data_IF_811679119766
#
_entry.id   IF_811679119766
#
_cell.length_a   1.000
_cell.length_b   1.000
_cell.length_c   1.000
_cell.angle_alpha   90.00
_cell.angle_beta   90.00
_cell.angle_gamma   90.00
#
_symmetry.space_group_name_H-M   'P 1'
#
loop_
_entity.id
_entity.type
_entity.pdbx_description
1 polymer ?
#
# COMPACT_ATOMS: atom_id res chain seq x y z
N UNK A 1 -27.63 -37.14 -11.28
CA UNK A 1 -26.57 -37.49 -10.97
C UNK A 1 -26.08 -36.44 -9.31
N UNK A 2 -27.21 -35.59 -8.89
CA UNK A 2 -26.77 -34.53 -8.52
C UNK A 2 -27.80 -34.63 -6.67
N UNK A 3 -28.57 -35.77 -6.38
CA UNK A 3 -29.16 -36.12 -5.24
C UNK A 3 -28.49 -36.84 -3.96
N UNK A 4 -27.45 -37.81 -4.57
CA UNK A 4 -27.03 -39.20 -3.76
C UNK A 4 -26.16 -38.07 -3.27
N UNK A 5 -25.33 -37.06 -3.60
CA UNK A 5 -24.30 -36.38 -2.92
C UNK A 5 -24.73 -35.46 -1.92
N UNK A 6 -25.99 -35.13 -1.64
CA UNK A 6 -26.06 -34.25 -0.70
C UNK A 6 -26.55 -34.38 0.97
N UNK A 7 -27.21 -36.05 0.14
CA UNK A 7 -27.24 -36.44 1.54
C UNK A 7 -26.06 -37.18 2.89
N UNK A 8 -25.29 -37.53 2.50
CA UNK A 8 -23.95 -38.19 2.87
C UNK A 8 -23.47 -37.18 3.54
N UNK A 9 -23.25 -35.66 2.98
CA UNK A 9 -22.15 -34.75 3.37
C UNK A 9 -22.94 -34.08 4.43
N UNK A 10 -24.43 -34.27 4.56
CA UNK A 10 -25.26 -33.94 5.71
C UNK A 10 -25.26 -34.59 6.94
N UNK A 11 -25.21 -35.81 6.96
CA UNK A 11 -24.76 -37.21 8.20
C UNK A 11 -23.59 -37.04 8.54
N UNK A 12 -22.39 -36.49 7.69
CA UNK A 12 -21.13 -36.25 8.33
C UNK A 12 -20.87 -34.92 9.04
N UNK A 13 -21.57 -33.76 8.51
CA UNK A 13 -21.97 -32.72 8.60
C UNK A 13 -22.38 -32.70 11.03
N UNK A 14 -23.48 -33.73 10.29
CA UNK A 14 -24.44 -33.74 12.25
C UNK A 14 -23.48 -34.82 13.16
N UNK A 15 -22.73 -35.36 12.18
CA UNK A 15 -21.69 -36.14 13.21
C UNK A 15 -20.40 -35.51 14.10
N UNK A 16 -20.58 -34.64 12.99
CA UNK A 16 -18.63 -33.58 13.54
C UNK A 16 -19.55 -32.63 14.86
N UNK A 17 -20.70 -32.33 14.34
CA UNK A 17 -21.51 -31.35 15.51
C UNK A 17 -21.51 -32.02 16.93
N UNK A 18 -22.05 -33.12 16.83
CA UNK A 18 -22.28 -33.91 18.03
C UNK A 18 -21.10 -34.04 18.63
N UNK A 19 -19.73 -34.40 18.02
CA UNK A 19 -18.19 -34.97 18.79
C UNK A 19 -17.40 -33.63 19.15
N UNK A 20 -17.82 -32.31 18.37
CA UNK A 20 -17.51 -31.05 19.16
C UNK A 20 -18.20 -30.43 20.21
N UNK A 21 -19.74 -30.75 20.57
CA UNK A 21 -20.12 -30.26 22.03
C UNK A 21 -19.69 -31.49 22.98
N UNK A 22 -19.60 -32.65 22.83
CA UNK A 22 -19.07 -33.46 23.94
C UNK A 22 -17.88 -32.92 24.79
N UNK A 23 -16.86 -32.78 23.51
CA UNK A 23 -15.39 -32.24 23.45
C UNK A 23 -15.87 -30.49 24.21
N UNK A 24 -16.83 -29.88 24.07
CA UNK A 24 -17.11 -28.52 25.30
C UNK A 24 -17.39 -28.71 26.14
N UNK A 25 -18.02 -29.56 26.69
CA UNK A 25 -18.87 -30.31 27.98
C UNK A 25 -17.77 -30.49 28.59
N UNK A 26 -16.47 -31.25 28.12
CA UNK A 26 -15.66 -32.15 29.25
C UNK A 26 -14.48 -30.42 29.65
N UNK A 27 -14.68 -29.75 28.96
CA UNK A 27 -13.22 -28.74 28.51
C UNK A 27 -14.52 -27.88 29.63
N UNK A 28 -15.36 -27.17 29.78
CA UNK A 28 -16.22 -26.74 30.60
C UNK A 28 -16.33 -27.11 32.31
N UNK A 29 -16.37 -28.43 32.58
CA UNK A 29 -16.42 -29.30 33.48
C UNK A 29 -14.64 -28.94 34.39
N UNK A 30 -13.20 -29.14 33.69
CA UNK A 30 -12.19 -29.37 33.70
C UNK A 30 -11.75 -27.12 34.22
N UNK A 31 -12.64 -26.50 33.38
CA UNK A 31 -12.46 -25.54 33.60
C UNK A 31 -12.69 -24.82 34.92
N UNK A 32 -14.07 -25.26 35.42
CA UNK A 32 -14.65 -24.74 36.61
C UNK A 32 -14.20 -25.56 38.19
N UNK A 33 -13.50 -26.64 38.06
CA UNK A 33 -12.46 -27.05 38.97
C UNK A 33 -10.81 -26.35 39.36
N UNK A 34 -10.54 -25.70 38.00
CA UNK A 34 -9.31 -24.79 37.86
C UNK A 34 -9.46 -23.62 38.43
N UNK A 35 -10.81 -23.32 38.32
CA UNK A 35 -11.32 -21.43 38.65
C UNK A 35 -11.50 -21.81 40.29
N UNK A 36 -11.72 -23.11 41.20
CA UNK A 36 -11.91 -23.09 42.33
C UNK A 36 -10.18 -22.68 43.08
N UNK A 37 -9.07 -23.39 42.48
CA UNK A 37 -8.03 -23.15 43.26
C UNK A 37 -6.88 -21.99 42.57
N UNK A 38 -7.51 -21.43 41.94
CA UNK A 38 -6.56 -20.19 41.07
C UNK A 38 -6.92 -18.81 42.09
N UNK A 39 -7.36 -18.79 43.00
CA UNK A 39 -7.29 -16.94 44.16
C UNK A 39 -5.76 -17.55 44.87
N UNK A 40 -4.68 -16.57 45.04
CA UNK A 40 -4.75 -15.01 44.58
C UNK A 40 -3.89 -14.40 43.89
N UNK A 41 -3.79 -14.10 42.68
CA UNK A 41 -3.37 -12.78 42.18
C UNK A 41 -3.44 -12.20 41.00
N UNK A 42 -4.25 -10.60 41.41
CA UNK A 42 -4.87 -9.72 40.48
C UNK A 42 -5.54 -10.15 39.45
N UNK A 43 -6.99 -8.88 39.30
CA UNK A 43 -8.17 -8.51 38.88
C UNK A 43 -7.65 -9.24 37.25
N UNK A 44 -8.29 -9.97 36.65
CA UNK A 44 -8.69 -10.49 35.14
C UNK A 44 -9.57 -9.27 34.29
N UNK A 45 -8.40 -9.01 33.48
CA UNK A 45 -8.89 -8.17 32.33
C UNK A 45 -9.74 -8.74 31.52
N UNK A 46 -10.90 -7.29 30.68
CA UNK A 46 -11.67 -8.37 30.08
C UNK A 46 -11.01 -7.48 28.81
N UNK A 47 -10.53 -8.42 27.57
CA UNK A 47 -9.88 -8.56 26.33
C UNK A 47 -11.11 -8.93 25.15
N UNK A 48 -10.79 -7.79 24.06
CA UNK A 48 -10.84 -7.96 23.03
C UNK A 48 -10.04 -8.03 21.83
N UNK A 49 -9.40 -8.92 20.61
CA UNK A 49 -8.53 -8.27 20.15
C UNK A 49 -8.88 -8.18 18.62
N UNK A 50 -8.35 -7.63 17.47
CA UNK A 50 -8.24 -7.38 16.09
C UNK A 50 -6.93 -7.59 15.78
N UNK A 51 -6.64 -8.87 14.51
CA UNK A 51 -5.35 -8.85 13.94
C UNK A 51 -5.78 -7.75 12.50
N UNK A 52 -4.51 -7.01 12.01
CA UNK A 52 -4.55 -5.95 11.10
C UNK A 52 -4.61 -7.28 9.33
N UNK A 53 -4.32 -8.81 9.60
CA UNK A 53 -4.00 -9.28 8.34
C UNK A 53 -5.30 -9.76 8.39
N UNK A 54 -6.57 -9.71 9.11
CA UNK A 54 -7.90 -10.65 8.89
C UNK A 54 -8.61 -10.01 7.80
N UNK A 55 -8.71 -10.28 6.51
CA UNK A 55 -9.87 -9.62 5.57
C UNK A 55 -11.35 -10.18 5.82
N UNK A 56 -11.87 -10.91 6.57
CA UNK A 56 -12.90 -11.47 7.04
C UNK A 56 -13.57 -10.77 8.52
N UNK A 57 -14.79 -10.46 8.45
CA UNK A 57 -14.93 -9.70 9.50
C UNK A 57 -15.56 -10.79 10.35
N UNK A 58 -14.57 -10.98 11.59
CA UNK A 58 -14.67 -12.04 12.46
C UNK A 58 -15.43 -10.87 13.44
N UNK A 59 -16.65 -11.68 14.30
CA UNK A 59 -17.70 -10.68 15.25
C UNK A 59 -16.54 -10.52 16.95
N UNK A 60 -16.21 -9.42 16.61
CA UNK A 60 -15.08 -9.18 18.13
C UNK A 60 -15.64 -9.51 19.30
N UNK A 61 -15.24 -10.49 20.13
CA UNK A 61 -15.82 -10.50 21.14
C UNK A 61 -14.78 -10.50 22.73
N UNK A 62 -15.52 -9.88 23.85
CA UNK A 62 -15.14 -9.68 24.94
C UNK A 62 -14.80 -10.87 25.98
N UNK A 63 -13.78 -10.95 26.56
CA UNK A 63 -13.20 -12.33 26.93
C UNK A 63 -12.23 -12.20 28.16
N UNK A 64 -12.76 -12.60 29.31
CA UNK A 64 -12.34 -12.56 30.72
C UNK A 64 -11.08 -12.93 30.62
N UNK A 65 -9.58 -12.49 30.80
CA UNK A 65 -8.14 -13.17 30.45
C UNK A 65 -7.17 -12.69 31.60
N UNK A 66 -6.63 -13.17 32.03
CA UNK A 66 -5.64 -13.16 33.55
C UNK A 66 -4.62 -12.53 32.40
N UNK A 67 -3.65 -11.31 32.73
CA UNK A 67 -2.68 -10.24 32.19
C UNK A 67 -2.01 -10.31 33.48
N UNK A 68 -0.52 -10.38 32.88
CA UNK A 68 0.67 -10.62 34.06
C UNK A 68 2.23 -9.99 33.42
N UNK A 69 2.68 -8.60 34.22
CA UNK A 69 3.90 -8.16 33.24
C UNK A 69 4.86 -8.53 34.28
N UNK A 70 5.77 -9.39 34.05
CA UNK A 70 6.89 -9.59 35.25
C UNK A 70 8.23 -9.26 34.45
N UNK A 71 9.44 -8.27 34.77
CA UNK A 71 10.41 -7.68 33.91
C UNK A 71 10.22 -6.99 32.65
N UNK A 72 10.58 -7.54 32.17
CA UNK A 72 10.23 -7.04 30.18
C UNK A 72 9.32 -7.69 29.85
N UNK A 73 8.40 -8.79 30.32
CA UNK A 73 7.73 -9.93 29.74
C UNK A 73 6.20 -9.70 30.09
N UNK A 74 5.42 -9.17 29.43
CA UNK A 74 3.93 -9.02 29.33
C UNK A 74 3.44 -9.77 28.09
N UNK A 75 2.29 -10.46 29.08
CA UNK A 75 1.66 -12.25 28.56
C UNK A 75 0.31 -12.20 29.07
N UNK A 76 -0.14 -12.58 28.50
CA UNK A 76 -1.71 -13.39 29.16
C UNK A 76 -2.02 -14.66 28.78
N UNK A 77 -3.17 -14.98 29.78
CA UNK A 77 -3.14 -16.69 29.48
C UNK A 77 -4.58 -16.77 28.97
N UNK A 78 -4.79 -17.57 27.77
CA UNK A 78 -5.40 -17.90 26.69
C UNK A 78 -6.32 -19.59 27.36
N UNK A 79 -6.33 -19.81 28.50
CA UNK A 79 -6.96 -20.82 29.07
C UNK A 79 -6.08 -21.98 28.89
N UNK A 80 -4.95 -22.35 28.20
CA UNK A 80 -4.27 -23.69 27.61
C UNK A 80 -2.89 -23.17 28.28
N UNK A 81 -2.49 -21.59 27.86
CA UNK A 81 -0.98 -21.31 27.80
C UNK A 81 -0.73 -19.96 27.51
N UNK A 82 -0.24 -19.74 28.59
CA UNK A 82 0.70 -18.38 28.49
C UNK A 82 1.29 -17.95 27.41
N UNK A 83 1.11 -16.65 26.59
CA UNK A 83 1.05 -15.98 25.52
C UNK A 83 1.94 -14.36 25.40
N UNK A 84 2.75 -14.28 25.19
CA UNK A 84 3.75 -13.27 25.30
C UNK A 84 2.89 -11.94 24.59
N UNK A 85 3.18 -11.11 24.52
CA UNK A 85 2.95 -9.29 24.28
C UNK A 85 4.55 -8.84 24.29
N UNK A 86 4.87 -9.06 22.62
CA UNK A 86 6.02 -7.85 22.52
C UNK A 86 5.40 -6.62 22.27
N UNK A 87 5.69 -6.08 23.81
CA UNK A 87 6.00 -4.06 24.19
C UNK A 87 6.86 -3.80 23.33
N UNK A 88 7.96 -3.99 22.44
CA UNK A 88 8.65 -3.34 21.74
C UNK A 88 7.48 -2.62 20.21
N UNK A 89 7.70 -1.30 20.22
CA UNK A 89 7.06 -0.68 19.00
C UNK A 89 5.37 -0.38 19.38
N UNK A 90 4.98 -0.85 21.29
CA UNK A 90 3.53 -1.08 21.50
C UNK A 90 3.43 0.52 21.87
N UNK A 91 2.09 0.78 21.32
CA UNK A 91 1.76 1.96 21.98
C UNK A 91 0.39 1.70 22.75
N UNK A 92 0.51 2.23 23.75
CA UNK A 92 -0.84 2.17 24.92
C UNK A 92 -1.60 3.57 25.30
N UNK A 93 -2.50 3.61 25.22
CA UNK A 93 -3.64 4.56 25.31
C UNK A 93 -4.94 4.38 25.94
N UNK A 94 -5.66 5.53 26.67
CA UNK A 94 -6.98 5.30 26.67
C UNK A 94 -8.01 5.08 25.27
N UNK A 95 -9.07 4.89 25.47
CA UNK A 95 -10.01 4.58 24.57
C UNK A 95 -11.24 5.61 25.08
N UNK A 96 -11.30 6.90 24.51
CA UNK A 96 -12.26 7.79 24.62
C UNK A 96 -13.79 7.79 24.60
N UNK A 97 -14.07 7.18 23.27
CA UNK A 97 -14.82 6.33 21.96
C UNK A 97 -15.24 5.15 22.15
N UNK A 98 -14.95 4.45 23.69
CA UNK A 98 -15.16 3.08 23.53
C UNK A 98 -16.51 2.14 23.48
N UNK A 99 -17.25 1.50 23.31
CA UNK A 99 -18.48 1.00 23.83
C UNK A 99 -18.66 0.55 25.17
N UNK A 100 -17.15 0.55 25.71
CA UNK A 100 -17.46 0.20 27.42
C UNK A 100 -16.74 1.55 28.12
N UNK A 101 -16.91 1.63 29.05
CA UNK A 101 -16.11 2.35 30.47
C UNK A 101 -14.51 2.03 30.15
N UNK A 102 -14.09 2.56 30.87
CA UNK A 102 -12.43 2.02 31.33
C UNK A 102 -11.52 1.09 30.56
N UNK A 103 -11.70 1.67 29.15
CA UNK A 103 -11.03 0.79 28.16
C UNK A 103 -9.46 1.35 27.92
N UNK A 104 -8.90 0.97 27.69
CA UNK A 104 -7.40 1.30 26.81
C UNK A 104 -7.36 0.34 25.75
N UNK A 105 -6.19 0.43 25.31
CA UNK A 105 -5.78 -0.58 23.60
C UNK A 105 -4.20 -0.42 24.10
N UNK A 106 -3.83 -1.33 22.84
CA UNK A 106 -2.02 -1.36 23.28
C UNK A 106 -2.58 -2.09 21.92
N UNK A 107 -1.65 -1.22 20.89
CA UNK A 107 -1.49 -1.42 19.69
C UNK A 107 -0.02 -1.34 19.24
N UNK A 108 -0.25 -2.55 18.71
CA UNK A 108 1.49 -3.15 18.29
C UNK A 108 1.04 -3.41 16.57
N UNK A 109 2.31 -3.13 15.77
CA UNK A 109 2.55 -3.63 14.45
C UNK A 109 1.58 -4.60 13.68
N UNK A 110 1.42 -5.76 14.48
CA UNK A 110 0.80 -6.96 14.18
C UNK A 110 -0.46 -7.51 14.95
N UNK A 111 -1.45 -6.38 15.88
CA UNK A 111 -1.89 -7.12 16.66
C UNK A 111 -2.08 -5.29 17.87
N UNK A 112 -3.92 -5.57 17.50
CA UNK A 112 -4.20 -4.75 18.61
C UNK A 112 -5.04 -4.99 19.74
N UNK A 113 -4.37 -5.04 21.00
CA UNK A 113 -5.72 -5.55 22.27
C UNK A 113 -6.41 -4.19 22.84
N UNK A 114 -7.94 -4.56 22.90
CA UNK A 114 -8.59 -3.54 23.86
C UNK A 114 -8.95 -4.10 25.33
N UNK A 115 -8.19 -3.58 25.99
CA UNK A 115 -8.71 -3.84 27.51
C UNK A 115 -9.36 -3.31 28.33
N UNK A 116 -10.39 -3.89 29.38
CA UNK A 116 -11.03 -2.96 30.18
C UNK A 116 -11.05 -3.55 31.55
N UNK A 117 -10.45 -2.38 32.45
CA UNK A 117 -10.43 -2.46 33.75
C UNK A 117 -11.95 -2.61 34.61
N UNK A 118 -11.73 -3.26 35.73
CA UNK A 118 -13.11 -2.89 36.52
C UNK A 118 -13.28 -1.33 36.95
N UNK A 119 -12.45 -0.51 37.18
CA UNK A 119 -12.74 0.93 37.65
C UNK A 119 -11.63 2.05 36.64
N UNK A 120 -12.13 3.01 36.41
CA UNK A 120 -10.91 4.00 35.82
C UNK A 120 -9.32 4.30 36.67
N UNK A 121 -9.33 4.50 37.79
CA UNK A 121 -7.82 4.22 38.84
C UNK A 121 -6.88 3.48 37.73
N UNK A 122 -7.50 1.67 38.05
CA UNK A 122 -6.83 0.47 37.18
C UNK A 122 -6.40 0.91 35.84
N UNK A 123 -7.59 1.54 35.00
CA UNK A 123 -7.18 1.95 33.77
C UNK A 123 -5.89 2.84 33.65
N UNK A 124 -5.76 4.11 34.54
CA UNK A 124 -4.87 4.48 34.31
C UNK A 124 -3.37 4.31 35.00
N UNK A 125 -3.48 3.06 35.99
CA UNK A 125 -2.12 2.41 36.37
C UNK A 125 -1.98 1.29 35.48
N UNK A 126 -2.84 0.88 34.79
CA UNK A 126 -2.32 -0.37 33.64
C UNK A 126 -1.64 0.87 32.44
N UNK A 127 -2.60 1.61 32.19
CA UNK A 127 -1.59 2.65 31.12
C UNK A 127 -0.06 2.90 31.32
N UNK A 128 0.11 3.61 32.88
CA UNK A 128 1.07 4.39 32.97
C UNK A 128 2.19 3.12 33.64
N UNK A 129 2.08 1.89 33.78
CA UNK A 129 2.98 0.96 34.52
C UNK A 129 3.35 0.23 32.72
N UNK A 130 2.18 -0.01 32.01
CA UNK A 130 2.84 0.16 30.59
C UNK A 130 3.58 0.54 29.59
N UNK A 131 3.37 2.23 29.45
CA UNK A 131 4.25 2.92 29.09
C UNK A 131 5.64 3.03 29.54
N UNK A 132 5.35 3.07 30.65
CA UNK A 132 6.89 2.96 31.10
C UNK A 132 7.86 1.63 31.29
N UNK A 133 7.22 0.49 31.06
CA UNK A 133 7.58 -1.17 30.62
C UNK A 133 7.91 -1.10 28.73
N UNK A 134 7.35 -0.02 28.03
CA UNK A 134 7.41 0.20 27.16
C UNK A 134 8.74 0.79 26.45
N UNK A 135 9.15 1.80 27.83
CA UNK A 135 10.12 3.27 27.68
C UNK A 135 11.30 2.18 27.90
N UNK A 136 10.71 1.08 28.99
CA UNK A 136 12.52 0.20 28.99
C UNK A 136 12.94 -0.89 27.58
N UNK A 137 11.90 -1.29 27.37
CA UNK A 137 11.78 -2.49 25.99
C UNK A 137 12.62 -1.97 24.88
N UNK A 138 12.14 -0.45 24.93
CA UNK A 138 12.81 0.72 23.74
C UNK A 138 14.40 0.23 23.31
N UNK A 139 15.15 -0.14 24.52
CA UNK A 139 16.40 -0.28 25.05
C UNK A 139 17.32 -1.33 24.32
N UNK A 140 16.51 -2.71 23.86
CA UNK A 140 16.85 -3.50 23.68
C UNK A 140 17.00 -3.91 22.00
N UNK A 141 17.97 -4.03 21.61
CA UNK A 141 18.76 -4.87 20.53
C UNK A 141 18.37 -4.70 18.74
N UNK A 142 17.05 -4.42 18.68
CA UNK A 142 15.80 -5.48 17.40
C UNK A 142 14.88 -4.39 16.52
N UNK A 143 15.04 -2.99 17.34
CA UNK A 143 14.47 -1.79 16.21
C UNK A 143 15.34 -0.60 15.90
N UNK A 144 14.79 -0.61 14.54
CA UNK A 144 14.99 0.71 13.58
C UNK A 144 15.02 2.05 14.25
N UNK A 145 15.87 2.56 14.56
CA UNK A 145 15.96 4.07 14.89
C UNK A 145 14.66 4.96 14.74
N UNK A 146 14.25 4.92 13.55
CA UNK A 146 13.16 5.55 13.15
C UNK A 146 11.75 5.05 13.59
N UNK A 147 11.54 3.43 14.02
CA UNK A 147 10.72 2.64 14.77
C UNK A 147 10.44 3.35 16.32
N UNK A 148 11.91 3.29 16.92
CA UNK A 148 12.08 4.05 18.10
C UNK A 148 11.30 5.12 18.34
N UNK A 149 11.98 6.03 17.71
CA UNK A 149 11.34 7.62 17.60
C UNK A 149 9.92 7.72 17.74
N UNK A 150 9.14 6.97 16.79
CA UNK A 150 8.01 7.26 16.48
C UNK A 150 7.05 6.62 17.41
N UNK A 151 7.56 5.72 18.15
CA UNK A 151 6.73 5.06 19.18
C UNK A 151 7.55 5.88 20.46
N UNK A 152 8.47 6.34 20.37
CA UNK A 152 8.49 7.32 22.02
C UNK A 152 7.82 9.00 21.78
N UNK A 153 7.77 9.08 20.35
CA UNK A 153 6.66 10.35 20.41
C UNK A 153 5.21 10.15 20.48
N UNK A 154 5.32 8.70 20.17
CA UNK A 154 3.41 8.47 20.35
C UNK A 154 3.11 8.28 21.62
N UNK A 155 4.11 7.31 22.42
CA UNK A 155 3.40 7.64 23.62
C UNK A 155 3.83 8.66 24.33
N UNK A 156 4.59 9.52 24.03
CA UNK A 156 4.96 11.11 24.45
C UNK A 156 3.88 11.97 24.84
N UNK A 157 2.79 11.77 23.37
CA UNK A 157 1.70 12.52 22.96
C UNK A 157 0.60 11.81 23.73
N UNK A 158 0.38 10.76 24.06
CA UNK A 158 -0.75 9.97 24.74
C UNK A 158 -0.61 10.68 26.03
N UNK A 159 0.48 10.72 26.67
CA UNK A 159 1.00 10.96 28.08
C UNK A 159 0.32 12.23 27.95
N UNK A 160 0.74 13.32 27.10
CA UNK A 160 0.54 14.80 26.97
C UNK A 160 -0.96 14.68 27.23
N UNK A 161 -1.51 14.34 26.26
CA UNK A 161 -3.01 14.32 25.85
C UNK A 161 -4.07 13.70 27.17
N UNK A 162 -3.13 12.70 28.05
CA UNK A 162 -3.81 12.21 29.27
C UNK A 162 -3.79 13.30 30.31
N UNK A 163 -2.71 14.48 30.55
CA UNK A 163 -2.47 15.22 31.18
C UNK A 163 -3.37 16.64 30.71
N UNK A 164 -4.08 16.52 29.99
CA UNK A 164 -4.94 17.30 29.31
C UNK A 164 -3.94 18.97 28.76
N UNK A 165 -2.35 18.74 28.40
CA UNK A 165 -1.42 19.36 28.44
C UNK A 165 -1.63 19.48 26.61
N UNK A 166 -2.26 21.28 26.20
CA UNK A 166 -2.34 21.28 24.44
C UNK A 166 -1.47 22.13 24.33
N UNK A 167 -0.42 21.37 22.91
CA UNK A 167 0.73 21.99 22.36
C UNK A 167 0.17 23.58 22.28
N UNK A 168 1.16 24.05 22.18
CA UNK A 168 1.41 25.94 21.69
C UNK A 168 0.74 26.26 20.16
N UNK A 169 0.42 27.51 19.91
CA UNK A 169 0.12 28.00 18.48
C UNK A 169 1.60 27.75 17.85
N UNK A 170 2.69 27.97 18.51
CA UNK A 170 4.07 28.13 18.36
C UNK A 170 4.65 26.68 17.90
N UNK A 171 4.56 25.44 18.42
CA UNK A 171 4.71 23.97 18.33
C UNK A 171 4.03 23.74 16.76
N UNK A 172 2.48 24.25 17.05
CA UNK A 172 1.72 23.75 15.72
C UNK A 172 2.20 24.21 14.30
N UNK A 173 2.42 25.61 14.23
CA UNK A 173 3.79 25.95 12.94
C UNK A 173 4.92 25.46 12.97
N UNK A 174 5.41 24.95 14.05
CA UNK A 174 6.71 24.28 13.62
C UNK A 174 6.32 22.94 12.90
N UNK A 175 5.39 22.20 13.47
CA UNK A 175 5.23 20.75 13.55
C UNK A 175 4.84 20.80 11.80
N UNK A 176 3.89 22.16 11.56
CA UNK A 176 2.96 21.86 9.85
C UNK A 176 4.39 22.16 9.14
N UNK A 177 5.76 22.93 9.64
CA UNK A 177 6.08 23.59 8.66
C UNK A 177 7.42 22.26 8.11
N UNK A 178 7.37 21.67 9.58
CA UNK A 178 8.56 19.62 9.42
C UNK A 178 7.68 19.05 8.73
N UNK A 179 6.17 19.40 8.58
CA UNK A 179 5.42 17.92 7.54
C UNK A 179 5.81 18.30 6.13
N UNK A 180 5.75 19.52 5.91
CA UNK A 180 5.79 20.40 5.06
C UNK A 180 7.49 20.25 4.12
N UNK A 181 8.42 19.90 5.14
CA UNK A 181 9.39 20.22 4.64
C UNK A 181 9.98 18.32 4.53
N UNK A 182 9.21 17.18 5.02
CA UNK A 182 9.53 16.55 4.85
C UNK A 182 8.78 15.82 3.69
N UNK A 183 7.41 16.33 3.16
CA UNK A 183 6.79 15.90 2.27
C UNK A 183 7.42 16.23 0.98
N UNK A 184 8.01 17.54 1.03
CA UNK A 184 9.34 17.97 -0.14
C UNK A 184 10.36 17.30 -0.17
N UNK A 185 10.74 17.01 0.78
CA UNK A 185 12.12 16.01 0.48
C UNK A 185 11.79 14.79 0.10
N UNK A 186 10.34 14.37 0.43
CA UNK A 186 9.71 12.54 -0.38
C UNK A 186 10.02 12.81 -1.33
N UNK A 187 9.14 14.14 -1.96
CA UNK A 187 8.77 14.42 -3.53
C UNK A 187 10.04 14.55 -4.24
N UNK A 188 11.09 15.19 -3.85
CA UNK A 188 12.73 15.22 -4.55
C UNK A 188 13.06 13.95 -4.59
N UNK A 189 13.31 12.86 -3.64
CA UNK A 189 13.55 11.62 -3.92
C UNK A 189 13.26 10.77 -4.94
N UNK A 190 11.39 10.75 -4.83
CA UNK A 190 10.89 10.14 -5.86
C UNK A 190 11.18 10.62 -7.43
N UNK A 191 11.09 11.65 -7.47
CA UNK A 191 11.56 12.31 -8.71
C UNK A 191 13.01 12.07 -9.51
N UNK A 192 13.86 11.83 -8.41
CA UNK A 192 15.35 11.86 -8.86
C UNK A 192 15.40 9.83 -9.00
N UNK A 193 14.38 9.19 -8.16
CA UNK A 193 14.17 7.83 -9.27
C UNK A 193 13.58 7.76 -10.45
N UNK A 194 12.64 8.63 -10.69
CA UNK A 194 12.56 9.06 -12.28
C UNK A 194 13.46 9.33 -13.12
N UNK A 195 14.13 10.10 -12.78
CA UNK A 195 15.81 10.35 -13.73
C UNK A 195 16.65 9.19 -13.48
N UNK A 196 16.69 8.38 -12.63
CA UNK A 196 17.66 7.48 -12.78
C UNK A 196 17.28 6.26 -13.19
N UNK A 197 15.88 6.30 -14.29
CA UNK A 197 14.89 4.92 -15.20
C UNK A 197 15.75 4.97 -16.21
N UNK A 198 15.75 3.86 -16.78
CA UNK A 198 16.72 3.42 -18.09
C UNK A 198 16.47 4.59 -18.88
N UNK A 199 17.34 4.92 -19.86
CA UNK A 199 16.52 6.17 -21.03
C UNK A 199 16.65 7.40 -20.89
N UNK A 200 16.19 7.86 -19.25
CA UNK A 200 15.75 9.52 -18.45
C UNK A 200 16.91 10.10 -18.75
N UNK A 201 17.73 9.81 -18.59
CA UNK A 201 19.25 10.77 -19.00
C UNK A 201 18.85 12.04 -19.82
N UNK A 202 18.51 11.19 -21.30
CA UNK A 202 18.45 12.13 -22.11
C UNK A 202 16.81 11.84 -22.61
N UNK A 203 16.17 13.17 -23.32
CA UNK A 203 15.38 13.48 -24.15
C UNK A 203 15.00 12.12 -25.36
N UNK A 204 13.66 11.95 -24.95
CA UNK A 204 12.96 10.91 -25.50
C UNK A 204 13.13 10.37 -26.95
N UNK A 205 12.87 12.21 -27.27
CA UNK A 205 12.77 12.12 -29.00
C UNK A 205 13.98 12.52 -29.96
N UNK A 206 15.08 13.64 -29.31
CA UNK A 206 16.27 14.38 -29.67
C UNK A 206 17.03 13.76 -28.89
N UNK A 207 16.99 13.05 -27.91
CA UNK A 207 18.86 12.70 -27.25
C UNK A 207 19.29 13.46 -26.44
N UNK A 208 18.36 14.74 -26.75
CA UNK A 208 18.83 16.43 -25.64
C UNK A 208 19.50 15.49 -24.45
N UNK A 209 20.75 16.09 -23.30
CA UNK A 209 20.96 15.32 -22.09
C UNK A 209 19.57 16.29 -21.01
N UNK A 210 20.30 15.28 -19.63
CA UNK A 210 19.29 15.86 -18.33
C UNK A 210 18.10 16.71 -19.03
N UNK A 211 16.70 15.96 -19.62
CA UNK A 211 15.73 16.48 -19.46
C UNK A 211 14.57 16.44 -18.26
N UNK A 212 14.36 17.88 -18.33
CA UNK A 212 13.79 18.44 -17.10
C UNK A 212 12.56 19.08 -17.11
N UNK A 213 11.44 18.16 -17.85
CA UNK A 213 10.02 17.61 -18.33
C UNK A 213 10.18 16.32 -18.74
N UNK A 214 8.35 16.11 -18.63
CA UNK A 214 7.99 14.85 -18.50
C UNK A 214 6.29 15.22 -19.09
N UNK A 215 6.31 14.15 -20.23
CA UNK A 215 5.15 13.48 -20.49
C UNK A 215 4.59 12.30 -19.01
N UNK A 216 3.67 12.95 -18.48
CA UNK A 216 3.11 12.00 -17.26
C UNK A 216 2.11 10.86 -17.51
N UNK A 217 1.22 10.92 -18.54
CA UNK A 217 0.68 10.04 -19.00
C UNK A 217 1.43 9.13 -20.08
N UNK A 218 2.35 9.44 -20.96
CA UNK A 218 3.27 8.67 -21.64
C UNK A 218 4.33 7.94 -20.98
N UNK A 219 5.17 8.51 -19.81
CA UNK A 219 5.82 8.14 -19.09
C UNK A 219 7.51 8.19 -18.94
N UNK A 220 7.34 9.51 -20.10
CA UNK A 220 8.80 9.87 -20.51
C UNK A 220 9.00 11.04 -19.98
N UNK A 221 10.41 11.08 -20.52
CA UNK A 221 11.44 12.94 -20.26
C UNK A 221 11.78 13.54 -21.41
N UNK A 222 11.54 14.79 -21.46
CA UNK A 222 11.12 15.72 -22.24
C UNK A 222 12.41 16.53 -21.98
N UNK A 223 13.61 16.93 -22.97
CA UNK A 223 13.98 18.30 -22.57
C UNK A 223 12.90 19.40 -22.85
N UNK A 224 13.49 20.83 -22.67
CA UNK A 224 12.49 22.32 -23.20
C UNK A 224 11.92 22.32 -24.07
N UNK A 225 12.42 21.95 -25.39
CA UNK A 225 11.80 22.39 -26.84
C UNK A 225 10.67 21.23 -27.49
N UNK A 226 11.48 19.66 -27.15
CA UNK A 226 10.40 18.90 -27.40
C UNK A 226 9.12 18.55 -26.18
N UNK A 227 9.49 19.14 -25.21
CA UNK A 227 8.03 19.55 -24.03
C UNK A 227 7.22 20.53 -24.70
N UNK A 228 7.92 21.45 -25.47
CA UNK A 228 7.06 22.80 -26.03
C UNK A 228 6.40 22.04 -27.47
N UNK A 229 7.00 21.41 -27.74
CA UNK A 229 6.12 20.33 -29.15
C UNK A 229 4.81 19.64 -28.68
N UNK A 230 5.30 18.39 -27.62
CA UNK A 230 4.17 17.68 -26.99
C UNK A 230 3.35 18.53 -26.37
N UNK A 231 3.05 20.11 -25.53
CA UNK A 231 2.01 21.18 -25.39
C UNK A 231 1.42 21.24 -26.66
N UNK A 232 1.67 21.37 -27.43
CA UNK A 232 1.21 21.73 -28.72
C UNK A 232 0.30 20.50 -29.58
N UNK A 233 0.43 19.55 -28.95
CA UNK A 233 -0.11 17.63 -29.42
C UNK A 233 -1.73 18.28 -29.02
N UNK A 234 -1.46 18.73 -27.90
CA UNK A 234 -3.01 19.01 -26.56
C UNK A 234 -2.90 17.85 -25.76
N UNK A 235 -3.58 18.05 -24.87
CA UNK A 235 -3.66 16.81 -23.60
C UNK A 235 -4.38 15.62 -23.38
N UNK A 236 -4.83 15.05 -24.81
CA UNK A 236 -5.41 13.79 -25.08
C UNK A 236 -4.20 13.02 -25.92
N UNK A 237 -3.08 13.41 -26.60
CA UNK A 237 -2.13 12.88 -26.32
C UNK A 237 -0.92 12.97 -25.47
N UNK A 238 -0.49 13.91 -25.17
CA UNK A 238 0.40 14.09 -24.37
C UNK A 238 0.09 15.33 -22.95
N UNK A 239 0.49 14.99 -21.37
CA UNK A 239 0.54 15.69 -20.35
C UNK A 239 1.71 15.84 -19.67
N UNK A 240 1.80 17.32 -20.29
CA UNK A 240 3.36 17.94 -19.74
C UNK A 240 3.57 18.50 -18.72
N UNK A 241 4.72 18.04 -18.05
CA UNK A 241 4.95 18.59 -16.49
C UNK A 241 6.37 18.95 -16.47
N UNK A 242 6.73 19.97 -15.39
CA UNK A 242 8.47 20.21 -15.28
C UNK A 242 8.57 19.21 -13.95
N UNK A 243 9.59 18.53 -14.21
CA UNK A 243 10.12 17.72 -12.55
C UNK A 243 10.52 18.19 -11.91
N UNK A 244 10.90 19.81 -11.72
CA UNK A 244 11.48 20.90 -11.22
C UNK A 244 10.25 21.71 -10.54
N UNK A 245 9.44 22.33 -11.37
CA UNK A 245 8.89 22.94 -11.44
C UNK A 245 6.96 23.00 -11.02
N UNK A 246 6.88 21.72 -11.34
CA UNK A 246 5.08 21.62 -10.93
C UNK A 246 5.21 20.48 -9.83
N UNK A 247 3.79 20.51 -9.07
CA UNK A 247 3.81 19.64 -7.94
C UNK A 247 3.44 18.05 -8.76
N UNK A 248 4.01 17.03 -8.36
CA UNK A 248 3.52 15.64 -8.49
C UNK A 248 3.14 14.91 -7.65
N UNK A 249 1.48 14.63 -7.88
CA UNK A 249 1.07 13.75 -7.20
C UNK A 249 1.19 12.02 -7.72
N UNK A 250 1.16 11.69 -6.22
CA UNK A 250 1.99 9.95 -6.17
C UNK A 250 2.03 9.14 -7.33
N UNK A 251 0.36 9.35 -7.40
CA UNK A 251 0.01 8.97 -8.76
C UNK A 251 0.09 8.79 -10.41
N UNK A 252 0.99 10.20 -10.27
CA UNK A 252 1.66 10.31 -12.07
C UNK A 252 2.91 10.04 -11.48
N UNK A 253 3.75 10.22 -10.33
CA UNK A 253 4.97 9.92 -9.94
C UNK A 253 5.19 8.18 -10.29
N UNK A 254 3.58 7.08 -10.05
CA UNK A 254 4.10 5.84 -9.98
C UNK A 254 3.51 5.25 -11.57
N UNK A 255 3.16 6.20 -12.62
CA UNK A 255 3.39 5.51 -14.00
C UNK A 255 4.51 6.25 -14.81
N UNK A 256 5.30 7.41 -14.11
CA UNK A 256 6.90 7.58 -14.52
C UNK A 256 7.52 6.30 -14.11
N UNK A 257 7.66 6.09 -12.75
CA UNK A 257 8.70 4.53 -12.05
C UNK A 257 7.99 3.35 -13.10
N UNK A 258 6.42 3.42 -13.35
CA UNK A 258 6.55 2.27 -13.89
C UNK A 258 6.85 2.10 -15.56
N UNK A 259 7.67 3.16 -15.97
CA UNK A 259 7.59 3.64 -17.77
C UNK A 259 9.55 3.86 -18.08
N UNK A 260 9.98 5.00 -18.50
CA UNK A 260 10.57 4.98 -19.26
C UNK A 260 11.19 5.34 -20.13
N UNK A 261 11.94 6.26 -20.80
CA UNK A 261 11.94 6.06 -22.56
C UNK A 261 12.79 5.44 -22.96
N UNK A 262 13.29 4.12 -22.23
CA UNK A 262 14.40 3.24 -22.95
C UNK A 262 12.50 2.26 -22.93
N UNK A 263 12.05 2.34 -22.30
CA UNK A 263 10.34 1.37 -22.64
C UNK A 263 9.51 1.79 -23.35
N UNK A 264 8.93 3.11 -23.51
CA UNK A 264 7.97 3.72 -24.63
C UNK A 264 8.70 3.86 -25.47
N UNK A 265 10.17 3.82 -25.89
CA UNK A 265 10.86 3.95 -27.43
C UNK A 265 11.00 2.69 -27.94
N UNK A 266 10.73 1.18 -26.98
CA UNK A 266 10.73 0.18 -27.39
C UNK A 266 9.40 -0.36 -28.37
N UNK A 267 8.48 0.63 -27.99
CA UNK A 267 7.22 0.64 -28.10
C UNK A 267 6.85 1.42 -29.13
N UNK A 268 6.91 2.53 -29.08
CA UNK A 268 7.06 4.07 -29.80
C UNK A 268 8.04 3.96 -31.58
N UNK A 269 8.99 3.54 -31.42
CA UNK A 269 10.40 2.98 -32.31
C UNK A 269 10.74 2.43 -32.16
N UNK A 270 9.44 1.13 -32.50
CA UNK A 270 9.75 -0.22 -32.59
C UNK A 270 10.32 -1.00 -34.08
N UNK A 271 9.53 0.00 -34.86
CA UNK A 271 10.04 -0.53 -35.93
C UNK A 271 11.28 -0.07 -36.65
N UNK A 272 11.92 1.46 -36.09
CA UNK A 272 13.37 1.61 -36.26
C UNK A 272 14.33 0.85 -35.77
N UNK A 273 14.51 0.24 -34.56
CA UNK A 273 15.19 -0.51 -33.92
C UNK A 273 15.25 -2.15 -34.18
N UNK A 274 14.18 -2.37 -34.97
CA UNK A 274 13.59 -3.91 -35.81
C UNK A 274 15.01 -3.61 -37.46
N UNK A 275 14.45 -2.54 -38.11
CA UNK A 275 15.18 -1.96 -39.20
C UNK A 275 16.34 -1.28 -38.86
N UNK A 276 17.17 -1.17 -37.69
CA UNK A 276 18.61 -0.48 -37.79
C UNK A 276 18.54 0.54 -38.29
N UNK A 277 17.40 1.26 -37.94
CA UNK A 277 17.27 3.16 -39.16
C UNK A 277 16.91 3.74 -38.18
N UNK A 278 18.10 4.30 -37.55
CA UNK A 278 17.81 5.95 -36.68
C UNK A 278 18.19 7.07 -37.55
N UNK A 279 18.81 7.30 -38.93
CA UNK A 279 18.11 8.38 -39.77
C UNK A 279 17.53 9.33 -39.81
N UNK A 280 16.35 8.40 -39.39
CA UNK A 280 14.83 9.96 -39.12
C UNK A 280 15.19 10.31 -37.88
N UNK A 281 16.27 9.83 -36.91
CA UNK A 281 15.97 10.28 -34.96
C UNK A 281 16.55 11.58 -35.66
N UNK A 282 15.89 13.08 -34.50
CA UNK A 282 16.49 14.27 -34.73
C UNK A 282 17.29 14.35 -33.54
N UNK A 283 18.54 14.81 -34.13
CA UNK A 283 19.12 15.04 -32.62
C UNK A 283 18.69 16.43 -32.05
N UNK A 284 19.69 16.59 -30.80
CA UNK A 284 19.75 17.72 -29.83
C UNK A 284 19.77 19.18 -30.46
N UNK A 285 20.45 19.66 -31.65
CA UNK A 285 20.73 20.38 -32.42
C UNK A 285 19.81 20.43 -33.51
N UNK A 286 18.91 19.57 -34.00
CA UNK A 286 17.99 19.41 -34.87
C UNK A 286 16.94 20.33 -34.67
N UNK A 287 16.83 21.41 -35.78
CA UNK A 287 15.51 22.53 -35.93
C UNK A 287 14.31 21.89 -35.29
N UNK A 288 13.55 22.94 -34.39
CA UNK A 288 12.28 22.69 -34.12
C UNK A 288 11.49 21.94 -35.12
N UNK A 289 11.69 22.75 -36.45
CA UNK A 289 10.44 21.47 -37.73
C UNK A 289 10.71 20.49 -37.76
N UNK A 290 11.85 19.93 -37.72
CA UNK A 290 12.21 18.84 -37.62
C UNK A 290 12.15 17.81 -36.78
N UNK A 291 12.18 18.46 -35.67
CA UNK A 291 11.49 17.61 -33.76
C UNK A 291 9.96 17.84 -33.96
N UNK A 292 9.48 18.78 -34.55
CA UNK A 292 8.15 18.55 -34.77
C UNK A 292 7.41 17.57 -35.90
N UNK A 293 7.84 17.39 -36.79
CA UNK A 293 7.57 16.27 -37.53
C UNK A 293 7.96 15.23 -37.24
N UNK A 294 9.23 15.30 -36.28
CA UNK A 294 9.31 13.30 -35.88
C UNK A 294 8.37 13.32 -34.96
N UNK A 295 8.21 14.15 -33.48
CA UNK A 295 7.01 13.88 -32.59
C UNK A 295 5.70 13.59 -33.31
N UNK A 296 5.41 14.63 -34.13
CA UNK A 296 3.81 14.12 -34.68
C UNK A 296 3.80 13.16 -35.40
N UNK A 297 4.77 12.26 -36.00
CA UNK A 297 5.16 11.08 -36.86
C UNK A 297 5.01 9.70 -35.27
N UNK A 298 5.57 10.37 -34.61
CA UNK A 298 5.55 9.22 -33.69
C UNK A 298 4.39 9.25 -32.62
N UNK A 299 3.74 10.04 -32.28
CA UNK A 299 2.46 10.25 -31.14
C UNK A 299 1.45 10.27 -31.59
N UNK A 300 1.19 11.28 -33.16
CA UNK A 300 -0.14 10.98 -33.69
C UNK A 300 0.08 10.35 -34.40
N UNK A 301 0.65 10.26 -35.71
CA UNK A 301 0.57 9.20 -36.43
C UNK A 301 0.91 7.73 -36.27
N UNK A 302 1.94 7.17 -35.34
CA UNK A 302 2.61 6.01 -34.69
C UNK A 302 2.49 5.63 -36.14
N UNK A 303 3.67 5.98 -36.73
CA UNK A 303 4.53 5.62 -38.06
C UNK A 303 5.52 4.63 -37.63
N UNK A 304 6.36 4.16 -36.21
CA UNK A 304 6.96 3.23 -35.66
C UNK A 304 6.64 2.61 -35.11
N UNK A 305 5.49 2.43 -34.82
CA UNK A 305 4.88 1.62 -33.84
C UNK A 305 4.82 -0.11 -34.77
N UNK A 306 5.60 -1.06 -33.95
CA UNK A 306 5.43 -2.27 -34.57
C UNK A 306 4.13 -3.05 -34.28
N UNK A 307 3.23 -3.64 -35.46
CA UNK A 307 1.98 -4.53 -34.92
C UNK A 307 2.36 -6.03 -35.13
N UNK A 308 3.04 -6.37 -35.32
CA UNK A 308 3.48 -7.87 -35.29
C UNK A 308 3.67 -8.51 -37.00
N UNK A 309 3.49 -9.65 -37.27
CA UNK A 309 2.99 -9.93 -38.60
C UNK A 309 2.01 -10.38 -38.98
N UNK A 310 1.36 -9.98 -39.86
CA UNK A 310 -0.11 -9.99 -40.88
C UNK A 310 -1.59 -10.50 -40.28
N UNK A 311 -2.51 -9.80 -40.78
CA UNK A 311 -4.26 -9.98 -41.15
C UNK A 311 -4.61 -8.81 -39.73
N UNK A 312 -5.36 -7.92 -40.42
CA UNK A 312 -5.37 -6.41 -39.54
C UNK A 312 -7.09 -6.53 -38.85
N UNK A 313 -7.72 -7.64 -39.21
CA UNK A 313 -9.08 -7.55 -38.24
C UNK A 313 -8.95 -8.35 -37.61
N UNK A 314 -7.94 -9.60 -37.54
CA UNK A 314 -7.75 -10.24 -36.56
C UNK A 314 -6.83 -9.74 -35.69
N UNK A 315 -6.20 -8.68 -35.98
CA UNK A 315 -4.78 -8.05 -34.95
C UNK A 315 -5.89 -6.89 -33.88
N UNK A 316 -6.76 -6.17 -34.85
CA UNK A 316 -7.96 -5.44 -33.30
C UNK A 316 -8.77 -6.15 -32.36
N UNK A 317 -9.68 -7.41 -32.89
CA UNK A 317 -10.05 -8.19 -32.20
C UNK A 317 -8.97 -8.89 -30.72
N UNK A 318 -7.92 -9.26 -31.05
CA UNK A 318 -6.71 -9.38 -30.38
C UNK A 318 -6.10 -8.48 -29.40
N UNK A 319 -5.91 -7.48 -29.73
CA UNK A 319 -5.25 -6.16 -29.06
C UNK A 319 -6.08 -5.87 -27.94
N UNK A 320 -7.47 -5.75 -27.91
CA UNK A 320 -8.74 -5.54 -26.64
C UNK A 320 -8.46 -6.62 -26.11
N UNK A 321 -8.28 -7.77 -26.22
CA UNK A 321 -8.07 -8.54 -25.63
C UNK A 321 -6.87 -8.74 -24.32
N UNK A 322 -5.82 -8.57 -25.55
CA UNK A 322 -4.27 -8.45 -24.95
C UNK A 322 -4.44 -7.47 -23.95
N UNK A 323 -4.57 -6.27 -24.67
CA UNK A 323 -5.04 -5.01 -23.26
C UNK A 323 -5.35 -5.49 -21.72
N UNK A 324 -6.97 -6.19 -22.10
CA UNK A 324 -7.09 -6.60 -20.69
C UNK A 324 -6.65 -7.95 -19.79
N UNK A 325 -5.84 -8.64 -20.90
CA UNK A 325 -4.97 -9.12 -20.14
C UNK A 325 -3.48 -8.94 -19.81
N UNK A 326 -3.14 -7.74 -20.57
CA UNK A 326 -2.08 -6.84 -19.25
C UNK A 326 -2.37 -6.36 -18.52
N UNK A 327 -3.77 -5.36 -18.32
CA UNK A 327 -4.26 -4.98 -17.13
C UNK A 327 -4.62 -5.60 -15.76
N UNK A 328 -5.11 -7.09 -16.22
CA UNK A 328 -5.22 -7.99 -15.75
C UNK A 328 -4.05 -8.37 -14.65
N UNK A 329 -2.97 -8.47 -15.41
CA UNK A 329 -1.21 -8.48 -14.82
C UNK A 329 -1.24 -7.53 -14.09
N UNK A 330 -1.51 -6.49 -14.36
CA UNK A 330 -0.83 -5.11 -13.76
C UNK A 330 0.49 -4.81 -14.82
N UNK A 331 0.68 -5.22 -16.02
CA UNK A 331 1.45 -4.81 -16.54
C UNK A 331 1.28 -3.75 -17.35
N UNK A 332 2.00 -2.55 -17.37
CA UNK A 332 1.45 -1.48 -17.80
C UNK A 332 2.18 -0.85 -18.86
N UNK A 333 3.77 -1.24 -19.21
CA UNK A 333 4.63 -1.15 -20.42
C UNK A 333 3.58 -1.94 -21.41
N UNK A 334 2.92 -2.99 -21.39
CA UNK A 334 2.81 -3.92 -22.31
C UNK A 334 0.99 -3.68 -22.60
N UNK A 335 0.06 -2.58 -21.59
CA UNK A 335 -0.58 -2.31 -21.66
C UNK A 335 -0.73 -1.04 -22.86
N UNK A 336 0.22 -0.17 -22.35
CA UNK A 336 0.42 0.87 -23.30
C UNK A 336 0.68 0.40 -24.67
N UNK A 337 1.54 -0.69 -24.96
CA UNK A 337 1.83 -1.07 -26.38
C UNK A 337 0.32 -1.30 -27.03
N UNK A 338 -0.77 -1.55 -26.29
CA UNK A 338 -1.96 -1.88 -27.16
C UNK A 338 -2.53 -0.53 -27.31
N UNK A 339 -3.05 0.40 -26.12
CA UNK A 339 -3.06 1.51 -26.50
C UNK A 339 -2.33 1.97 -27.91
N UNK A 340 -1.23 2.23 -27.83
CA UNK A 340 -0.71 2.58 -28.55
C UNK A 340 -0.86 2.02 -30.22
N UNK A 341 -1.19 0.73 -30.44
CA UNK A 341 -1.94 -0.28 -31.30
C UNK A 341 -3.44 -0.10 -31.54
N UNK A 342 -4.01 1.12 -30.76
CA UNK A 342 -5.44 1.57 -31.36
C UNK A 342 -6.04 0.68 -29.97
N UNK A 343 -5.68 -0.40 -29.18
CA UNK A 343 -6.56 -0.89 -28.15
C UNK A 343 -7.40 0.22 -27.06
N UNK A 344 -9.10 0.15 -27.74
CA UNK A 344 -10.25 0.99 -27.06
C UNK A 344 -10.36 0.89 -25.23
N UNK A 345 -9.76 1.65 -24.64
CA UNK A 345 -9.90 1.88 -22.97
C UNK A 345 -11.01 1.82 -22.70
N UNK A 346 -12.22 1.81 -23.08
CA UNK A 346 -13.51 2.16 -23.09
C UNK A 346 -14.57 1.12 -23.12
N UNK A 347 -13.92 0.03 -24.29
CA UNK A 347 -14.59 -0.92 -24.73
C UNK A 347 -15.06 -2.25 -23.72
N UNK A 348 -16.12 -2.16 -23.25
CA UNK A 348 -16.51 -3.53 -22.67
C UNK A 348 -16.13 -5.23 -22.73
N UNK A 349 -15.32 -5.83 -22.44
CA UNK A 349 -15.06 -7.45 -22.75
C UNK A 349 -15.73 -8.06 -23.18
N UNK A 350 -16.78 -7.85 -24.28
CA UNK A 350 -17.75 -8.74 -24.51
C UNK A 350 -17.92 -9.97 -24.51
N UNK A 351 -16.46 -10.74 -24.83
CA UNK A 351 -16.09 -12.36 -24.67
C UNK A 351 -16.14 -12.63 -23.28
N UNK A 352 -16.19 -12.33 -22.78
CA UNK A 352 -17.04 -13.10 -21.15
C UNK A 352 -17.66 -14.02 -21.42
N UNK A 353 -19.28 -13.96 -22.09
CA UNK A 353 -20.64 -14.74 -22.12
C UNK A 353 -20.36 -14.73 -23.35
N UNK A 354 -19.67 -15.87 -24.08
CA UNK A 354 -19.79 -16.62 -25.39
C UNK A 354 -19.84 -18.15 -24.46
N UNK A 355 -19.77 -18.80 -23.83
CA UNK A 355 -20.26 -20.29 -23.77
C UNK A 355 -21.22 -20.77 -23.04
N UNK A 356 -22.21 -21.03 -22.91
CA UNK A 356 -23.54 -21.42 -22.49
C UNK A 356 -23.31 -22.85 -23.06
#
# INVERSE_FOLDING_TARGET
FTEIHINIVNIVLKLKLRDQQEKIEKKKINFEQYMEKARPFYNPLTVRHSSKQITIPVKLTWKRRYFELKGDQFRYFNGTKWNNIDLRLCMVREMKNADRRNCFEIVSPIKTFHLQTDNEYEMFEWISTLQNAIGRALHSERATPEEIEAAALANSAATSAMFGIKPTEKEKKRHRQELLAKKKQKEEEMIQKIRDLPGNGICADCGKPDPEWASCNLGITLCITCSGIHRGLGVHVSKVRSLTLDRWPEELITIMLSLGNTRVNAIYEALLQKNCDDECRPSPESDQIIKEHWITSKYIRKEYIWSGENQEEFILNTIHEQYFKAVDRGDLPEAIRYIALGAGTNEYNNYKYIDF
#
